data_IF_212715083739
#
_entry.id   IF_212715083739
#
_cell.length_a   1.000
_cell.length_b   1.000
_cell.length_c   1.000
_cell.angle_alpha   90.00
_cell.angle_beta   90.00
_cell.angle_gamma   90.00
#
_symmetry.space_group_name_H-M   'P 1'
#
loop_
_entity.id
_entity.type
_entity.pdbx_description
1 polymer ?
#
# COMPACT_ATOMS: atom_id res chain seq x y z
N UNK A 1 -15.97 15.74 8.03
CA UNK A 1 -17.06 14.87 7.73
C UNK A 1 -16.94 13.51 7.85
N UNK A 2 -17.21 12.89 9.24
CA UNK A 2 -17.28 11.86 9.56
C UNK A 2 -18.46 10.45 9.30
N UNK A 3 -18.38 9.80 8.00
CA UNK A 3 -18.95 8.78 7.73
C UNK A 3 -19.46 7.40 8.93
N UNK A 4 -19.98 7.58 10.21
CA UNK A 4 -20.28 6.69 11.08
C UNK A 4 -21.48 6.07 9.94
N UNK A 5 -21.24 5.07 9.82
CA UNK A 5 -21.78 3.67 9.27
C UNK A 5 -22.92 3.25 10.59
N UNK A 6 -24.16 3.25 9.82
CA UNK A 6 -24.93 2.60 11.01
C UNK A 6 -24.94 1.31 11.34
N UNK A 7 -24.85 0.32 12.25
CA UNK A 7 -25.48 -0.90 12.81
C UNK A 7 -25.26 -2.08 11.97
N UNK A 8 -24.68 -3.09 12.47
CA UNK A 8 -24.68 -4.45 12.59
C UNK A 8 -25.39 -4.98 13.89
N UNK A 9 -26.67 -5.35 14.06
CA UNK A 9 -27.62 -5.93 15.27
C UNK A 9 -27.15 -6.81 15.91
N UNK A 10 -27.15 -6.31 17.43
CA UNK A 10 -27.40 -6.89 18.69
C UNK A 10 -26.40 -7.83 19.26
N UNK A 11 -26.12 -6.98 20.56
CA UNK A 11 -25.80 -7.40 21.41
C UNK A 11 -25.39 -6.02 22.73
N UNK A 12 -26.20 -5.73 22.88
CA UNK A 12 -26.19 -4.32 23.63
C UNK A 12 -24.97 -3.44 23.04
N UNK A 13 -25.12 -2.89 22.12
CA UNK A 13 -24.42 -2.28 21.10
C UNK A 13 -23.78 -0.93 21.60
N UNK A 14 -22.76 -1.22 21.86
CA UNK A 14 -21.60 -0.45 21.73
C UNK A 14 -21.90 1.25 21.01
N UNK A 15 -21.67 2.33 21.63
CA UNK A 15 -21.62 3.03 20.62
C UNK A 15 -20.12 3.42 20.30
N UNK A 16 -19.43 4.00 18.83
CA UNK A 16 -17.94 4.08 18.76
C UNK A 16 -17.34 4.50 19.49
N UNK A 17 -17.99 5.56 20.29
CA UNK A 17 -16.81 6.18 20.92
C UNK A 17 -16.45 5.03 22.57
N UNK A 18 -17.40 4.31 22.85
CA UNK A 18 -17.39 3.15 23.68
C UNK A 18 -16.24 2.05 23.05
N UNK A 19 -16.46 1.88 21.90
CA UNK A 19 -15.73 0.41 21.64
C UNK A 19 -14.21 1.14 21.44
N UNK A 20 -13.91 2.40 20.86
CA UNK A 20 -12.89 3.22 20.52
C UNK A 20 -11.84 2.93 22.34
N UNK A 21 -12.89 2.97 23.52
CA UNK A 21 -12.03 3.41 24.58
C UNK A 21 -11.66 1.54 25.18
N UNK A 22 -12.70 0.62 24.48
CA UNK A 22 -12.00 -0.80 24.97
C UNK A 22 -11.13 -0.93 23.89
N UNK A 23 -11.06 -0.70 22.82
CA UNK A 23 -9.83 -1.22 22.05
C UNK A 23 -8.15 -0.80 22.57
N UNK A 24 -8.09 0.55 23.33
CA UNK A 24 -7.45 1.29 23.15
C UNK A 24 -5.78 0.91 24.14
N UNK A 25 -6.05 -0.09 24.93
CA UNK A 25 -4.73 -0.94 24.92
C UNK A 25 -3.89 -2.09 24.16
N UNK A 26 -5.21 -2.57 23.56
CA UNK A 26 -5.05 -2.96 22.37
C UNK A 26 -4.27 -2.37 21.09
N UNK A 27 -4.63 -1.33 20.88
CA UNK A 27 -3.87 -0.11 19.67
C UNK A 27 -2.93 0.59 20.19
N UNK A 28 -2.84 0.82 21.46
CA UNK A 28 -1.40 1.21 21.84
C UNK A 28 -0.15 0.04 22.07
N UNK A 29 -0.55 -1.08 22.24
CA UNK A 29 0.00 -2.31 22.16
C UNK A 29 0.58 -2.37 20.39
N UNK A 30 0.09 -2.43 19.87
CA UNK A 30 -0.15 -3.34 18.73
C UNK A 30 0.33 -2.04 17.75
N UNK A 31 0.44 -0.68 17.76
CA UNK A 31 0.60 0.65 17.71
C UNK A 31 2.08 0.58 17.85
N UNK A 32 2.88 0.50 18.91
CA UNK A 32 3.79 0.21 19.08
C UNK A 32 4.93 -0.51 19.03
N UNK A 33 4.02 -2.07 18.74
CA UNK A 33 4.76 -2.92 17.78
C UNK A 33 5.10 -2.76 16.81
N UNK A 34 4.22 -1.92 15.76
CA UNK A 34 4.26 -1.35 14.47
C UNK A 34 5.35 -0.65 14.25
N UNK A 35 5.62 0.35 15.07
CA UNK A 35 6.64 1.34 14.75
C UNK A 35 8.10 0.98 15.35
N UNK A 36 8.18 -0.13 15.68
CA UNK A 36 9.20 -1.02 16.83
C UNK A 36 9.95 -1.18 15.53
N UNK A 37 9.06 -1.98 14.63
CA UNK A 37 9.86 -2.70 13.32
C UNK A 37 9.29 -2.41 11.99
N UNK A 38 9.07 -1.13 11.98
CA UNK A 38 8.92 -0.50 10.40
C UNK A 38 10.09 -0.03 10.54
N UNK A 39 10.93 -0.16 9.59
CA UNK A 39 11.70 -0.27 8.83
C UNK A 39 11.51 1.01 7.43
N UNK A 40 12.15 2.45 7.44
CA UNK A 40 11.68 3.14 6.45
C UNK A 40 12.25 2.76 5.25
N UNK A 41 11.64 2.67 3.74
CA UNK A 41 11.93 2.58 2.47
C UNK A 41 11.31 4.01 1.90
N UNK A 42 12.26 4.13 1.09
CA UNK A 42 11.68 5.04 -0.19
C UNK A 42 11.32 3.78 -1.98
N UNK A 43 10.18 3.83 -2.09
CA UNK A 43 10.52 3.10 -3.40
C UNK A 43 11.27 3.02 -4.80
N UNK A 44 11.68 4.92 -4.56
CA UNK A 44 12.41 5.29 -6.02
C UNK A 44 14.17 4.31 -5.29
N UNK A 45 14.54 3.77 -4.54
CA UNK A 45 15.59 3.03 -3.91
C UNK A 45 16.10 1.38 -4.48
N UNK A 46 14.70 1.15 -4.82
CA UNK A 46 14.68 0.08 -5.14
C UNK A 46 14.37 -0.03 -6.75
N UNK A 47 14.59 1.04 -7.42
CA UNK A 47 13.95 1.08 -9.31
C UNK A 47 15.49 1.67 -9.75
N UNK A 48 16.18 1.01 -10.62
CA UNK A 48 17.11 1.10 -11.24
C UNK A 48 17.09 1.92 -12.61
N UNK A 49 17.21 3.00 -11.94
CA UNK A 49 16.50 4.16 -13.42
C UNK A 49 16.95 4.82 -14.01
N UNK A 50 18.36 3.93 -13.97
CA UNK A 50 19.68 3.99 -14.83
C UNK A 50 19.21 3.51 -16.19
N UNK A 51 18.68 2.30 -15.82
CA UNK A 51 18.09 1.57 -17.10
C UNK A 51 16.61 2.13 -17.61
N UNK A 52 16.19 3.36 -16.93
CA UNK A 52 14.78 4.16 -17.81
C UNK A 52 15.34 5.00 -19.43
N UNK A 53 14.57 4.28 -19.84
CA UNK A 53 14.06 5.18 -21.72
C UNK A 53 13.08 5.56 -22.18
N UNK A 54 13.23 6.61 -22.71
CA UNK A 54 12.00 7.51 -23.69
C UNK A 54 11.21 6.25 -24.44
N UNK A 55 10.26 6.69 -24.66
CA UNK A 55 8.82 5.84 -25.70
C UNK A 55 9.30 6.85 -26.79
N UNK A 56 8.67 6.23 -27.41
CA UNK A 56 7.85 7.22 -29.14
C UNK A 56 6.85 7.41 -28.50
N UNK A 57 6.42 9.06 -29.73
CA UNK A 57 5.15 9.47 -29.68
C UNK A 57 5.95 10.99 -29.21
N UNK A 58 6.15 11.38 -27.77
CA UNK A 58 6.59 12.67 -27.68
C UNK A 58 8.10 12.79 -27.92
N UNK A 59 9.04 11.58 -27.85
CA UNK A 59 10.83 11.57 -27.74
C UNK A 59 10.29 11.27 -29.39
N UNK A 60 11.82 11.88 -30.47
CA UNK A 60 11.96 11.64 -31.57
C UNK A 60 12.61 10.15 -31.74
N UNK A 61 13.71 10.24 -30.45
CA UNK A 61 14.17 8.91 -29.96
C UNK A 61 14.00 7.98 -29.00
N UNK A 62 12.55 7.94 -28.91
CA UNK A 62 12.11 7.26 -28.08
C UNK A 62 12.18 5.44 -28.83
N UNK A 63 11.93 4.80 -27.84
CA UNK A 63 12.25 3.45 -28.43
C UNK A 63 10.58 2.14 -27.97
N UNK A 64 9.98 1.75 -28.68
CA UNK A 64 8.67 1.28 -28.38
C UNK A 64 8.59 0.01 -27.33
N UNK A 65 8.30 -0.29 -26.13
CA UNK A 65 8.49 -1.84 -25.62
C UNK A 65 8.05 -2.51 -26.32
N UNK A 66 8.77 -3.79 -25.79
CA UNK A 66 8.40 -5.34 -26.78
C UNK A 66 8.48 -6.07 -25.85
N UNK A 67 7.69 -7.25 -25.78
CA UNK A 67 7.30 -8.13 -24.91
C UNK A 67 8.45 -9.21 -24.22
N UNK A 68 9.70 -8.56 -24.78
CA UNK A 68 11.02 -9.83 -24.37
C UNK A 68 11.59 -8.80 -23.71
N UNK A 69 11.21 -7.81 -23.71
CA UNK A 69 11.86 -6.56 -22.71
C UNK A 69 11.64 -7.10 -21.19
N UNK A 70 10.22 -7.79 -20.95
CA UNK A 70 9.78 -8.27 -19.78
C UNK A 70 10.93 -9.13 -18.86
N UNK A 71 11.29 -8.68 -18.06
CA UNK A 71 12.17 -9.38 -16.72
C UNK A 71 11.39 -10.20 -16.03
N UNK A 72 10.09 -10.49 -16.11
CA UNK A 72 9.14 -11.03 -15.30
C UNK A 72 8.81 -12.42 -15.81
N UNK A 73 9.27 -13.27 -14.79
CA UNK A 73 9.39 -15.06 -15.45
C UNK A 73 8.44 -15.36 -16.02
N UNK A 74 7.97 -16.52 -16.44
CA UNK A 74 6.82 -17.04 -16.90
C UNK A 74 5.55 -17.29 -15.76
N UNK A 75 6.20 -17.60 -14.51
CA UNK A 75 5.32 -17.57 -13.35
C UNK A 75 4.70 -16.60 -13.12
N UNK A 76 5.52 -15.06 -13.08
CA UNK A 76 4.85 -13.90 -13.10
C UNK A 76 3.67 -13.26 -13.67
N UNK A 77 3.98 -14.02 -15.05
CA UNK A 77 3.16 -13.53 -15.99
C UNK A 77 1.40 -14.46 -16.27
N UNK A 78 1.33 -15.09 -15.61
CA UNK A 78 0.37 -15.62 -15.08
C UNK A 78 -0.73 -15.31 -14.26
#
# INVERSE_FOLDING_TARGET
MTITSPHLGSSKAWTDAQLLYALEEVVEKELNRHLKVAKDWMPHEYVPFSDGRNFPGIFEDGEAWEADQSKVTDIGKI
#
